data_IF_129196499812
#
_entry.id   IF_129196499812
#
_cell.length_a   1.000
_cell.length_b   1.000
_cell.length_c   1.000
_cell.angle_alpha   90.00
_cell.angle_beta   90.00
_cell.angle_gamma   90.00
#
_symmetry.space_group_name_H-M   'P 1'
#
loop_
_entity.id
_entity.type
_entity.pdbx_description
1 polymer ?
#
# COMPACT_ATOMS: atom_id res chain seq x y z
N UNK A 1 28.83 -7.28 92.20
CA UNK A 1 28.11 -8.46 91.53
C UNK A 1 27.65 -7.84 90.42
N UNK A 2 27.61 -7.54 88.66
CA UNK A 2 27.39 -7.68 87.45
C UNK A 2 25.86 -8.51 86.88
N UNK A 3 25.03 -7.31 86.36
CA UNK A 3 24.79 -8.32 85.01
C UNK A 3 25.07 -7.45 83.64
N UNK A 4 25.45 -8.72 82.69
CA UNK A 4 25.34 -8.06 81.62
C UNK A 4 24.53 -7.83 80.78
N UNK A 5 24.39 -6.62 80.27
CA UNK A 5 23.80 -6.30 78.89
C UNK A 5 24.21 -6.44 77.24
N UNK A 6 23.33 -7.32 76.87
CA UNK A 6 23.50 -7.64 75.45
C UNK A 6 22.89 -7.29 74.38
N UNK A 7 23.45 -6.08 73.97
CA UNK A 7 22.77 -5.56 73.17
C UNK A 7 22.68 -6.21 71.44
N UNK A 8 21.72 -6.20 71.01
CA UNK A 8 21.23 -7.34 69.65
C UNK A 8 20.91 -6.06 68.42
N UNK A 9 22.75 -6.09 67.69
CA UNK A 9 22.60 -5.73 66.71
C UNK A 9 21.44 -6.07 65.58
N UNK A 10 20.18 -5.63 64.97
CA UNK A 10 19.72 -5.98 64.13
C UNK A 10 20.12 -5.46 62.89
N UNK A 11 20.95 -5.66 62.07
CA UNK A 11 21.52 -5.91 60.61
C UNK A 11 20.22 -6.18 59.66
N UNK A 12 19.82 -5.00 58.93
CA UNK A 12 18.37 -5.10 58.66
C UNK A 12 19.28 -4.76 57.05
N UNK A 13 19.52 -5.88 55.93
CA UNK A 13 19.71 -5.89 55.19
C UNK A 13 18.74 -5.15 54.08
N UNK A 14 19.35 -4.02 53.53
CA UNK A 14 19.59 -3.31 52.20
C UNK A 14 19.46 -4.08 51.14
N UNK A 15 18.24 -5.07 50.44
CA UNK A 15 18.40 -5.21 48.88
C UNK A 15 17.89 -4.63 48.03
N UNK A 16 18.60 -3.48 47.48
CA UNK A 16 18.49 -2.56 46.03
C UNK A 16 18.01 -3.63 45.09
N UNK A 17 16.53 -3.67 45.01
CA UNK A 17 16.36 -3.75 43.64
C UNK A 17 17.25 -2.70 42.62
N UNK A 18 18.01 -3.49 41.96
CA UNK A 18 18.66 -2.20 40.72
C UNK A 18 17.53 -2.91 39.45
N UNK A 19 16.41 -2.06 39.34
CA UNK A 19 15.77 -1.66 37.94
C UNK A 19 16.78 -1.95 36.92
N UNK A 20 17.52 -3.04 36.35
CA UNK A 20 18.51 -3.05 34.94
C UNK A 20 17.67 -2.71 33.91
N UNK A 21 17.48 -0.88 33.90
CA UNK A 21 16.50 -0.37 32.64
C UNK A 21 17.48 -0.81 31.26
N UNK A 22 17.43 -1.98 30.93
CA UNK A 22 17.77 -1.92 29.45
C UNK A 22 17.43 -0.58 28.30
N UNK A 23 18.47 -0.20 28.08
CA UNK A 23 17.82 0.67 26.80
C UNK A 23 16.82 -0.22 25.63
N UNK A 24 15.84 0.49 25.56
CA UNK A 24 15.09 0.05 24.71
C UNK A 24 15.83 0.38 23.03
N UNK A 25 16.23 -0.66 22.46
CA UNK A 25 17.00 -0.86 20.97
C UNK A 25 15.76 0.46 20.22
N UNK A 26 16.25 1.70 19.70
CA UNK A 26 15.75 1.95 18.37
C UNK A 26 15.25 1.02 17.54
N UNK A 27 13.79 1.16 17.39
CA UNK A 27 13.29 -0.20 16.45
C UNK A 27 12.85 -1.80 16.94
N UNK A 28 13.28 -1.41 17.86
CA UNK A 28 12.06 -2.79 19.06
C UNK A 28 10.62 -2.33 19.52
N UNK A 29 10.60 -1.26 19.67
CA UNK A 29 9.24 -0.59 19.94
C UNK A 29 7.76 -1.38 19.92
N UNK A 30 6.78 -0.88 20.11
CA UNK A 30 5.95 -1.46 20.07
C UNK A 30 5.50 -3.24 20.47
N UNK A 31 6.07 -4.29 20.69
CA UNK A 31 6.32 -5.00 21.04
C UNK A 31 5.78 -5.05 22.60
N UNK A 32 5.06 -6.08 23.41
CA UNK A 32 5.03 -6.36 24.58
C UNK A 32 4.89 -7.74 24.79
N UNK A 33 4.47 -8.16 25.89
CA UNK A 33 3.93 -9.58 26.18
C UNK A 33 2.59 -10.08 25.71
N UNK A 34 1.88 -9.00 25.46
CA UNK A 34 0.01 -9.32 24.73
C UNK A 34 -0.12 -8.59 23.89
N UNK A 35 0.40 -7.78 23.15
CA UNK A 35 0.63 -6.91 21.99
C UNK A 35 1.59 -6.51 21.06
N UNK A 36 1.42 -6.39 19.79
CA UNK A 36 2.16 -5.96 18.48
C UNK A 36 1.68 -4.89 17.53
N UNK A 37 2.30 -3.57 18.25
CA UNK A 37 1.61 -2.44 17.81
C UNK A 37 2.42 -1.89 16.13
N UNK A 38 1.23 -1.57 15.48
CA UNK A 38 1.73 -1.13 14.20
C UNK A 38 0.97 0.31 13.52
N UNK A 39 1.58 1.27 12.57
CA UNK A 39 0.90 2.10 12.67
C UNK A 39 0.89 2.72 11.04
N UNK A 40 0.19 3.71 11.06
CA UNK A 40 0.05 4.00 9.22
C UNK A 40 -0.27 5.99 9.54
N UNK A 41 0.64 6.53 8.76
CA UNK A 41 0.38 7.74 8.25
C UNK A 41 -0.18 7.43 6.79
N UNK A 42 -1.66 7.62 6.71
CA UNK A 42 -2.41 7.31 5.40
C UNK A 42 -3.33 9.05 4.83
N UNK A 43 -3.71 8.91 3.53
CA UNK A 43 -4.70 9.51 3.20
C UNK A 43 -6.24 9.21 3.48
N UNK A 44 -6.48 9.85 4.40
CA UNK A 44 -8.12 8.74 5.17
C UNK A 44 -9.11 9.90 4.63
N UNK A 45 -8.20 11.71 4.25
CA UNK A 45 -9.18 12.44 3.73
C UNK A 45 -8.94 12.97 1.77
N UNK A 46 -9.76 13.78 1.52
CA UNK A 46 -9.84 14.30 -0.07
C UNK A 46 -10.21 13.51 -0.82
N UNK A 47 -9.57 13.45 -2.21
CA UNK A 47 -9.33 13.14 -3.51
C UNK A 47 -9.36 11.30 -3.39
N UNK A 48 -8.39 10.71 -2.47
CA UNK A 48 -7.94 9.47 -2.31
C UNK A 48 -8.54 8.67 -0.73
N UNK A 49 -8.99 9.25 -0.16
CA UNK A 49 -9.25 9.07 1.04
C UNK A 49 -10.66 7.88 1.17
N UNK A 50 -11.42 7.47 1.11
CA UNK A 50 -12.33 6.55 0.23
C UNK A 50 -11.26 5.15 -0.19
N UNK A 51 -10.56 5.60 -1.31
CA UNK A 51 -9.89 3.96 -1.72
C UNK A 51 -9.24 3.74 -0.44
N UNK A 52 -8.13 4.66 0.30
CA UNK A 52 -7.19 4.17 1.41
C UNK A 52 -7.57 4.19 2.50
N UNK A 53 -8.72 3.82 2.63
CA UNK A 53 -9.60 3.46 4.05
C UNK A 53 -9.92 2.30 3.60
N UNK A 54 -10.44 1.82 2.27
CA UNK A 54 -10.59 0.35 1.88
C UNK A 54 -9.54 -0.37 2.24
N UNK A 55 -8.18 0.00 2.19
CA UNK A 55 -6.85 -0.89 2.23
C UNK A 55 -7.13 -1.25 3.90
N UNK A 56 -7.21 -0.30 4.93
CA UNK A 56 -7.57 -0.64 6.23
C UNK A 56 -8.62 -1.43 6.70
N UNK A 57 -9.69 -1.17 6.30
CA UNK A 57 -10.92 -2.30 6.62
C UNK A 57 -10.58 -3.96 5.74
N UNK A 58 -9.88 -4.19 4.76
CA UNK A 58 -8.60 -5.43 4.41
C UNK A 58 -7.95 -5.63 5.18
N UNK A 59 -7.22 -4.61 6.09
CA UNK A 59 -6.33 -5.07 6.85
C UNK A 59 -6.90 -5.84 8.02
N UNK A 60 -7.89 -4.57 9.09
CA UNK A 60 -8.29 -5.16 9.95
C UNK A 60 -8.91 -6.21 9.91
N UNK A 61 -9.34 -6.55 8.86
CA UNK A 61 -10.28 -7.49 8.46
C UNK A 61 -9.65 -9.01 8.70
N UNK A 62 -7.94 -9.38 8.31
CA UNK A 62 -7.82 -9.86 8.57
C UNK A 62 -7.07 -10.02 10.05
N UNK A 63 -6.40 -9.00 10.36
CA UNK A 63 -5.82 -8.74 11.75
C UNK A 63 -6.97 -9.10 13.03
N UNK A 64 -8.23 -8.94 12.86
CA UNK A 64 -9.10 -9.49 13.58
C UNK A 64 -10.14 -10.81 13.85
N UNK A 65 -9.86 -11.36 12.48
CA UNK A 65 -9.15 -12.82 12.07
C UNK A 65 -8.55 -13.27 13.01
N UNK A 66 -6.94 -12.79 13.01
CA UNK A 66 -5.73 -13.64 13.96
C UNK A 66 -5.90 -13.27 15.16
N UNK A 67 -6.37 -12.19 15.84
CA UNK A 67 -6.45 -11.98 17.01
C UNK A 67 -7.89 -12.94 17.72
N UNK A 68 -8.38 -13.23 17.06
CA UNK A 68 -9.85 -14.10 17.37
C UNK A 68 -9.01 -15.55 17.72
N UNK A 69 -8.05 -15.80 16.95
CA UNK A 69 -7.67 -16.94 17.25
C UNK A 69 -6.30 -16.54 18.17
N UNK A 70 -6.20 -16.25 19.06
CA UNK A 70 -4.90 -16.44 20.23
C UNK A 70 -4.23 -15.39 19.29
N UNK A 71 -3.96 -14.04 18.22
CA UNK A 71 -3.16 -13.56 17.89
C UNK A 71 -1.67 -14.23 17.32
N UNK A 72 -0.93 -13.31 17.53
CA UNK A 72 0.79 -13.94 17.00
C UNK A 72 1.31 -14.44 18.43
N UNK A 73 1.38 -15.83 18.58
CA UNK A 73 2.46 -16.21 19.62
C UNK A 73 1.53 -15.71 20.88
N UNK A 74 0.54 -15.56 20.86
CA UNK A 74 -0.41 -14.72 22.13
C UNK A 74 -0.30 -13.37 22.04
N UNK A 75 -0.13 -12.54 21.09
CA UNK A 75 -0.08 -11.39 21.27
C UNK A 75 -0.90 -10.97 20.33
N UNK A 76 -2.03 -9.99 20.80
CA UNK A 76 -3.19 -9.34 19.88
C UNK A 76 -2.14 -8.17 18.79
N UNK A 77 -2.62 -8.00 17.65
CA UNK A 77 -2.21 -7.37 16.53
C UNK A 77 -3.36 -5.79 16.93
N UNK A 78 -2.53 -4.68 17.28
CA UNK A 78 -2.95 -3.50 17.44
C UNK A 78 -3.16 -2.59 15.98
N UNK A 79 -3.58 -1.78 15.22
CA UNK A 79 -3.26 -1.03 13.99
C UNK A 79 -4.09 0.24 14.28
N UNK A 80 -3.31 1.44 14.38
CA UNK A 80 -3.70 2.81 14.52
C UNK A 80 -3.10 3.49 13.10
N UNK A 81 -4.24 4.49 12.93
CA UNK A 81 -4.00 5.18 11.60
C UNK A 81 -4.49 6.51 11.73
N UNK A 82 -2.95 7.26 11.22
CA UNK A 82 -3.09 8.77 11.20
C UNK A 82 -3.53 9.60 9.92
N UNK A 83 -4.45 10.55 9.72
CA UNK A 83 -4.53 11.26 8.93
C UNK A 83 -3.71 11.91 8.02
N UNK A 84 -3.19 12.00 7.09
CA UNK A 84 -1.96 13.33 6.54
C UNK A 84 -2.92 14.25 5.74
N UNK A 85 -4.02 13.59 5.04
CA UNK A 85 -4.30 14.59 4.14
C UNK A 85 -3.55 14.65 2.83
N UNK A 86 -3.09 13.73 2.31
CA UNK A 86 -2.29 13.81 1.34
C UNK A 86 -0.95 15.10 1.43
N UNK A 87 -0.77 15.39 2.41
CA UNK A 87 0.10 16.17 2.74
C UNK A 87 1.45 15.74 3.02
N UNK A 88 2.53 15.85 2.52
CA UNK A 88 4.10 15.77 2.71
C UNK A 88 4.60 15.78 4.10
N UNK A 89 4.00 16.81 4.50
CA UNK A 89 4.59 17.63 5.91
C UNK A 89 4.01 16.74 7.38
N UNK A 90 2.35 16.55 6.87
CA UNK A 90 1.64 15.81 8.04
C UNK A 90 2.23 14.41 7.94
N UNK A 91 2.93 13.67 7.34
CA UNK A 91 3.14 12.54 6.33
C UNK A 91 3.84 12.27 7.53
N UNK A 92 5.17 12.95 7.55
CA UNK A 92 6.46 13.07 8.45
C UNK A 92 6.18 12.85 9.94
N UNK A 93 5.27 14.10 10.25
CA UNK A 93 4.52 14.56 11.53
C UNK A 93 4.10 13.34 12.19
N UNK A 94 3.08 12.97 11.36
CA UNK A 94 2.91 11.54 12.00
C UNK A 94 3.26 10.45 11.91
N UNK A 95 4.52 10.36 11.16
CA UNK A 95 5.32 8.71 10.96
C UNK A 95 6.28 9.11 12.28
N UNK A 96 6.94 10.59 12.92
CA UNK A 96 7.38 10.34 14.07
C UNK A 96 6.55 10.41 15.30
N UNK A 97 5.71 11.18 15.33
CA UNK A 97 4.77 10.75 16.30
C UNK A 97 4.09 9.14 16.53
N UNK A 98 3.78 8.16 15.32
CA UNK A 98 3.64 6.95 15.53
C UNK A 98 4.55 6.37 16.37
N UNK A 99 6.30 6.34 15.54
CA UNK A 99 7.35 5.53 16.02
C UNK A 99 7.73 6.55 17.59
N UNK A 100 8.10 7.87 17.68
CA UNK A 100 8.46 8.65 19.08
C UNK A 100 7.93 8.18 20.38
N UNK A 101 6.43 8.63 20.02
CA UNK A 101 5.65 9.22 21.02
C UNK A 101 4.23 7.68 20.99
N UNK A 102 3.90 6.79 20.11
CA UNK A 102 2.90 5.55 20.33
C UNK A 102 3.77 4.20 20.39
N UNK A 103 5.18 4.65 20.20
CA UNK A 103 6.19 3.28 19.93
C UNK A 103 5.72 1.98 18.89
N UNK A 104 5.33 2.15 17.86
CA UNK A 104 4.85 1.27 16.96
C UNK A 104 6.40 0.21 16.58
N UNK A 105 5.81 -0.90 16.22
CA UNK A 105 6.71 -2.15 15.72
C UNK A 105 7.01 -1.37 14.33
N UNK A 106 6.25 -1.05 13.96
CA UNK A 106 6.38 -0.93 11.96
C UNK A 106 5.54 -0.14 11.82
N UNK A 107 5.85 0.76 11.03
CA UNK A 107 4.51 1.55 9.83
C UNK A 107 4.28 0.53 9.10
N UNK A 108 3.00 0.05 8.62
CA UNK A 108 2.39 -0.48 7.70
C UNK A 108 0.98 0.65 6.95
N UNK A 109 1.30 0.02 5.71
CA UNK A 109 0.46 0.50 4.55
C UNK A 109 0.55 1.51 4.44
N UNK A 110 1.50 2.50 4.75
CA UNK A 110 1.75 4.16 4.49
C UNK A 110 1.28 4.49 2.91
N UNK A 111 0.57 5.85 2.76
CA UNK A 111 -0.26 5.78 1.49
C UNK A 111 0.52 7.17 0.83
N UNK A 112 1.24 6.55 -0.78
CA UNK A 112 1.10 7.62 -1.43
C UNK A 112 2.72 7.94 -1.67
N UNK A 113 3.02 8.42 -2.44
CA UNK A 113 4.46 8.09 -3.23
C UNK A 113 5.05 9.82 -3.11
N UNK A 114 4.58 10.57 -2.83
CA UNK A 114 5.95 11.94 -2.30
C UNK A 114 5.42 11.52 -0.58
N UNK A 115 4.95 11.27 0.02
CA UNK A 115 4.80 10.96 1.25
C UNK A 115 5.43 10.02 1.94
N UNK A 116 5.62 8.41 0.79
CA UNK A 116 6.73 7.63 1.33
C UNK A 116 8.26 8.22 1.29
N UNK A 117 8.36 8.86 -0.18
CA UNK A 117 9.66 9.10 -0.20
C UNK A 117 10.39 10.25 1.02
N UNK A 118 9.12 10.78 1.47
CA UNK A 118 9.62 12.12 2.78
C UNK A 118 9.62 11.01 4.18
N UNK A 119 9.36 9.88 4.59
CA UNK A 119 9.38 9.48 5.66
C UNK A 119 10.55 8.37 5.26
N UNK A 120 11.01 7.76 4.21
CA UNK A 120 11.97 6.87 4.23
C UNK A 120 13.70 7.78 5.04
N UNK A 121 13.63 9.03 5.45
CA UNK A 121 14.88 9.37 6.14
C UNK A 121 14.85 9.12 7.66
N UNK A 122 13.11 9.13 8.18
CA UNK A 122 12.92 8.83 9.78
C UNK A 122 12.91 7.05 9.59
N UNK A 123 12.63 6.65 9.02
CA UNK A 123 12.56 5.03 9.18
C UNK A 123 14.15 4.72 9.29
N UNK A 124 14.80 5.53 8.28
CA UNK A 124 16.29 4.64 8.18
C UNK A 124 17.09 4.97 9.67
N UNK A 125 16.73 6.34 10.27
CA UNK A 125 17.20 6.54 11.17
C UNK A 125 16.65 6.10 13.00
N UNK A 126 15.86 5.46 12.50
CA UNK A 126 14.45 4.72 13.78
C UNK A 126 14.95 3.21 13.41
N UNK A 127 15.81 3.01 12.60
CA UNK A 127 15.64 1.93 12.40
C UNK A 127 14.57 1.02 11.77
N UNK A 128 13.14 1.57 11.62
CA UNK A 128 12.14 1.23 11.93
C UNK A 128 11.58 1.16 9.87
N UNK A 129 10.81 -0.60 10.48
CA UNK A 129 10.25 -0.96 9.39
C UNK A 129 8.74 -0.09 8.41
N UNK A 130 8.77 -0.03 7.11
CA UNK A 130 7.77 -0.32 6.89
C UNK A 130 7.30 -1.12 5.43
N UNK A 131 6.49 -1.89 6.19
CA UNK A 131 5.45 -2.78 5.57
C UNK A 131 4.45 -2.77 4.70
N UNK A 132 4.36 -3.02 3.06
CA UNK A 132 3.57 -2.59 2.40
C UNK A 132 3.23 -1.62 1.77
N UNK A 133 4.27 -0.36 1.56
CA UNK A 133 3.78 0.81 1.28
C UNK A 133 2.92 1.01 0.30
N UNK A 134 1.77 1.92 0.22
CA UNK A 134 0.85 1.55 -0.84
C UNK A 134 1.58 2.99 -2.23
N UNK A 135 2.38 2.32 -3.00
CA UNK A 135 3.21 2.93 -3.91
C UNK A 135 3.79 2.16 -4.66
N UNK A 136 3.82 2.03 -6.14
CA UNK A 136 4.53 1.59 -6.84
C UNK A 136 6.03 2.12 -7.49
N UNK A 137 6.18 3.33 -6.84
CA UNK A 137 7.27 4.17 -7.75
C UNK A 137 8.56 3.67 -7.16
N UNK A 138 9.59 3.25 -8.34
CA UNK A 138 10.59 2.62 -8.91
C UNK A 138 12.02 3.26 -7.71
N UNK A 139 11.92 4.63 -7.64
CA UNK A 139 12.63 5.23 -6.50
C UNK A 139 12.68 4.60 -5.48
N UNK A 140 11.82 3.84 -4.53
CA UNK A 140 12.00 3.25 -3.74
C UNK A 140 12.33 1.28 -3.85
N UNK A 141 12.79 1.15 -5.02
CA UNK A 141 12.62 0.10 -4.93
C UNK A 141 14.15 -0.29 -5.96
N UNK A 142 14.75 0.49 -6.74
CA UNK A 142 16.06 0.27 -7.60
C UNK A 142 17.28 0.34 -6.64
N UNK A 143 17.15 0.88 -5.46
CA UNK A 143 17.84 1.24 -4.33
C UNK A 143 17.38 0.54 -3.15
N UNK A 144 17.72 -1.00 -2.49
CA UNK A 144 17.65 -1.91 -1.75
C UNK A 144 17.60 -0.83 -0.74
N UNK A 145 16.79 -1.14 0.75
CA UNK A 145 16.40 -0.87 1.71
C UNK A 145 15.71 -1.77 2.58
N UNK A 146 17.02 -2.18 4.26
CA UNK A 146 16.72 -3.18 4.82
C UNK A 146 15.29 -3.07 5.43
N UNK A 147 14.86 -1.70 5.69
CA UNK A 147 13.57 -1.72 6.35
C UNK A 147 12.70 -1.17 5.25
N UNK A 148 12.63 -1.64 4.24
CA UNK A 148 11.40 -1.10 2.83
C UNK A 148 10.87 -2.60 2.51
N UNK A 149 9.59 -3.43 2.89
CA UNK A 149 9.48 -4.23 2.54
C UNK A 149 7.85 -4.18 1.55
N UNK A 150 8.21 -4.33 0.40
CA UNK A 150 7.42 -3.85 -1.08
C UNK A 150 6.71 -5.26 -1.06
N UNK A 151 5.21 -4.98 -1.59
CA UNK A 151 4.21 -6.17 -1.37
C UNK A 151 3.68 -5.93 -2.91
N UNK A 152 3.01 -4.68 -3.05
CA UNK A 152 2.59 -4.83 -4.73
C UNK A 152 3.61 -4.85 -5.55
N UNK A 153 3.28 -4.98 -6.89
CA UNK A 153 4.08 -4.92 -7.83
C UNK A 153 4.27 -3.41 -8.18
N UNK A 154 5.19 -2.83 -8.89
CA UNK A 154 5.84 -1.73 -8.81
C UNK A 154 5.13 -0.84 -10.63
N UNK A 155 4.94 0.27 -10.51
CA UNK A 155 4.67 1.26 -11.34
C UNK A 155 5.61 0.72 -12.55
N UNK A 156 6.38 0.57 -12.91
CA UNK A 156 7.37 0.06 -13.81
C UNK A 156 6.82 -0.80 -14.49
N UNK A 157 6.46 -2.09 -14.01
CA UNK A 157 5.81 -3.04 -14.19
C UNK A 157 4.08 -3.01 -15.33
N UNK A 158 3.48 -2.41 -14.31
CA UNK A 158 2.59 -2.05 -14.60
C UNK A 158 2.21 -0.97 -15.92
N UNK A 159 2.98 -0.35 -15.74
CA UNK A 159 3.46 0.60 -17.63
C UNK A 159 4.15 -0.34 -19.00
N UNK A 160 4.59 -0.84 -18.23
CA UNK A 160 5.39 -1.78 -19.66
C UNK A 160 4.05 -2.85 -19.95
N UNK A 161 2.97 -3.24 -18.72
CA UNK A 161 1.96 -4.49 -18.90
C UNK A 161 0.91 -3.50 -20.03
N UNK A 162 1.03 -2.26 -19.50
CA UNK A 162 0.12 -1.66 -20.34
C UNK A 162 0.40 -1.21 -21.84
N UNK A 163 1.57 -0.74 -21.94
CA UNK A 163 2.12 -0.34 -23.39
C UNK A 163 2.61 -1.60 -24.01
N UNK A 164 2.50 -2.46 -23.81
CA UNK A 164 3.07 -4.26 -24.44
C UNK A 164 1.49 -4.36 -24.61
N UNK A 165 0.59 -4.11 -24.32
CA UNK A 165 -1.16 -4.55 -24.66
C UNK A 165 -1.33 -4.00 -25.66
N UNK A 166 -1.11 -2.00 -25.42
CA UNK A 166 -1.43 -1.10 -26.49
C UNK A 166 -0.78 -1.79 -27.85
N UNK A 167 0.11 -1.73 -27.65
CA UNK A 167 1.02 -2.84 -28.98
C UNK A 167 0.51 -3.66 -29.76
N UNK A 168 0.75 -4.91 -28.76
CA UNK A 168 -0.02 -5.88 -29.01
C UNK A 168 -1.48 -6.01 -30.29
N UNK A 169 -2.15 -4.44 -29.35
CA UNK A 169 -3.51 -4.83 -30.45
C UNK A 169 -3.76 -3.53 -30.97
N UNK A 170 -2.78 -2.92 -31.79
CA UNK A 170 -2.47 -1.98 -32.70
C UNK A 170 -2.46 -0.95 -32.40
N UNK A 171 -2.71 -0.63 -31.35
CA UNK A 171 -2.76 1.17 -30.78
C UNK A 171 -1.37 1.83 -30.81
N UNK A 172 -1.72 2.94 -31.34
CA UNK A 172 -0.19 3.73 -31.94
C UNK A 172 0.20 5.31 -31.22
N UNK A 173 -1.50 5.78 -31.22
CA UNK A 173 -1.63 6.93 -31.41
C UNK A 173 -2.13 6.69 -29.64
N UNK A 174 -1.15 7.44 -29.15
CA UNK A 174 -1.34 7.19 -26.99
C UNK A 174 -0.61 8.03 -26.40
N UNK A 175 -2.11 8.76 -25.95
CA UNK A 175 -1.72 10.20 -24.94
C UNK A 175 -1.60 9.65 -23.75
N UNK A 176 -1.25 10.54 -22.79
CA UNK A 176 -1.47 10.27 -21.27
C UNK A 176 -1.73 11.64 -21.05
N UNK A 177 -2.96 11.42 -19.40
CA UNK A 177 -3.52 12.43 -18.68
C UNK A 177 -2.60 12.14 -17.44
N UNK A 178 -2.07 13.18 -16.71
CA UNK A 178 -1.22 13.05 -15.27
C UNK A 178 -1.72 14.33 -14.66
N UNK A 179 -1.70 13.98 -13.09
CA UNK A 179 -1.62 15.00 -12.47
C UNK A 179 -0.12 15.69 -11.93
N UNK A 180 -0.17 16.67 -11.77
CA UNK A 180 0.69 17.49 -11.61
C UNK A 180 1.63 17.06 -10.36
N UNK A 181 1.29 16.39 -9.66
CA UNK A 181 2.46 15.23 -8.21
C UNK A 181 3.29 14.38 -8.27
N UNK A 182 3.59 14.45 -6.87
CA UNK A 182 4.51 12.97 -7.09
C UNK A 182 4.17 11.88 -7.35
N UNK A 183 2.46 11.51 -7.46
CA UNK A 183 2.33 10.09 -8.18
C UNK A 183 1.92 10.41 -9.39
N UNK A 184 1.89 11.41 -9.89
CA UNK A 184 1.30 11.71 -11.47
C UNK A 184 2.76 11.73 -12.40
N UNK A 185 3.74 12.27 -12.17
CA UNK A 185 5.04 12.16 -12.84
C UNK A 185 5.98 11.27 -12.21
N UNK A 186 5.38 10.74 -11.06
CA UNK A 186 6.12 9.16 -11.43
C UNK A 186 5.37 8.19 -12.34
N UNK A 187 4.25 8.31 -12.47
CA UNK A 187 3.53 7.37 -13.51
C UNK A 187 3.76 8.21 -14.57
N UNK A 188 4.14 8.73 -15.22
CA UNK A 188 4.47 9.46 -16.54
C UNK A 188 6.11 9.25 -16.98
N UNK A 189 7.12 9.55 -15.83
CA UNK A 189 8.55 8.61 -16.18
C UNK A 189 7.83 7.07 -16.30
N UNK A 190 7.47 6.42 -15.73
CA UNK A 190 7.36 4.93 -15.99
C UNK A 190 6.97 4.95 -17.41
N UNK A 191 6.05 5.44 -17.72
CA UNK A 191 5.08 5.33 -18.79
C UNK A 191 5.93 5.70 -20.16
N UNK A 192 7.14 6.94 -19.90
CA UNK A 192 8.17 7.31 -20.89
C UNK A 192 9.18 6.02 -21.02
N UNK A 193 9.59 5.59 -20.45
CA UNK A 193 10.44 4.98 -19.91
C UNK A 193 10.49 3.20 -20.70
N UNK A 194 8.71 3.13 -20.21
CA UNK A 194 7.90 1.64 -21.14
C UNK A 194 7.50 2.11 -22.68
N UNK A 195 7.24 3.43 -23.10
CA UNK A 195 6.96 3.45 -24.71
C UNK A 195 8.53 3.69 -25.27
N UNK A 196 9.39 4.11 -24.79
CA UNK A 196 10.69 4.12 -25.30
C UNK A 196 11.32 3.08 -25.48
N UNK A 197 11.14 1.97 -24.60
CA UNK A 197 11.66 0.38 -24.52
C UNK A 197 10.91 -0.37 -25.65
N UNK A 198 9.80 -0.12 -25.90
CA UNK A 198 8.84 -0.39 -26.82
C UNK A 198 8.49 0.21 -28.35
N UNK A 199 9.55 1.04 -28.13
CA UNK A 199 9.39 2.20 -29.71
C UNK A 199 8.05 2.88 -30.27
N UNK A 200 7.43 3.27 -29.39
CA UNK A 200 5.93 3.59 -29.15
C UNK A 200 5.80 5.22 -28.47
N UNK A 201 6.18 6.12 -29.59
CA UNK A 201 6.31 7.42 -28.92
C UNK A 201 5.08 7.88 -28.07
N UNK A 202 4.89 8.52 -26.84
CA UNK A 202 3.80 9.01 -25.97
C UNK A 202 3.35 10.20 -27.06
N UNK A 203 1.96 10.76 -27.84
CA UNK A 203 1.66 11.55 -29.18
C UNK A 203 1.18 12.52 -28.15
N UNK A 204 0.85 12.79 -27.01
CA UNK A 204 0.18 14.25 -26.16
C UNK A 204 0.54 13.40 -24.84
N UNK A 205 0.81 14.74 -24.10
CA UNK A 205 0.71 14.62 -22.53
C UNK A 205 -0.33 15.67 -21.45
N UNK A 206 -1.78 15.05 -21.63
CA UNK A 206 -2.14 16.76 -21.00
C UNK A 206 -1.73 16.52 -18.97
N UNK A 207 -1.42 17.57 -18.97
CA UNK A 207 -0.78 17.57 -17.32
C UNK A 207 -2.09 18.85 -16.83
N UNK A 208 -2.44 18.31 -15.27
CA UNK A 208 -3.49 18.55 -14.61
C UNK A 208 -2.88 19.14 -13.12
N UNK A 209 -3.11 20.63 -13.11
CA UNK A 209 -2.34 21.60 -12.28
C UNK A 209 -3.93 21.36 -10.95
N UNK A 210 -3.31 19.78 -9.46
CA UNK A 210 -4.31 19.92 -8.86
C UNK A 210 -4.42 20.93 -7.65
N UNK A 211 -4.29 22.09 -7.82
CA UNK A 211 -4.19 22.97 -7.43
C UNK A 211 -5.58 24.04 -7.75
N UNK A 212 -5.08 23.76 -8.98
CA UNK A 212 -6.45 24.77 -10.16
C UNK A 212 -6.50 23.75 -10.82
N UNK A 213 -7.78 22.68 -10.93
CA UNK A 213 -7.68 21.34 -11.75
C UNK A 213 -9.26 22.76 -12.88
N UNK A 214 -8.30 22.11 -14.09
CA UNK A 214 -8.75 22.67 -15.26
C UNK A 214 -9.50 21.04 -16.07
N UNK A 215 -10.23 20.75 -16.05
CA UNK A 215 -10.63 19.25 -16.71
C UNK A 215 -11.20 19.68 -17.79
N UNK A 216 -11.72 21.14 -18.38
CA UNK A 216 -12.67 21.89 -19.42
C UNK A 216 -11.59 21.75 -20.62
N UNK A 217 -10.14 22.39 -20.29
CA UNK A 217 -8.77 22.48 -21.17
C UNK A 217 -8.17 21.07 -21.35
N UNK A 218 -7.97 20.22 -20.35
CA UNK A 218 -7.13 18.85 -20.90
C UNK A 218 -8.05 18.12 -21.72
N UNK A 219 -9.22 18.12 -21.72
CA UNK A 219 -10.58 16.92 -22.44
C UNK A 219 -10.77 17.65 -24.01
N UNK A 220 -10.77 19.13 -24.00
CA UNK A 220 -10.51 20.01 -25.10
C UNK A 220 -8.99 19.70 -25.75
N UNK A 221 -7.89 19.67 -25.07
CA UNK A 221 -7.00 19.01 -25.58
C UNK A 221 -6.37 17.96 -25.82
N UNK A 222 -7.24 16.80 -25.26
CA UNK A 222 -7.32 15.42 -25.67
C UNK A 222 -8.13 15.23 -26.97
N UNK A 223 -9.53 16.36 -27.10
CA UNK A 223 -9.67 16.16 -28.30
C UNK A 223 -9.42 17.10 -29.70
N UNK A 224 -8.34 17.79 -29.25
CA UNK A 224 -7.38 18.32 -30.63
C UNK A 224 -6.43 17.17 -30.75
N UNK A 225 -5.74 16.09 -30.16
CA UNK A 225 -5.13 15.13 -30.37
C UNK A 225 -5.23 14.22 -31.05
N UNK A 226 -6.78 13.85 -30.51
CA UNK A 226 -7.78 12.62 -31.17
C UNK A 226 -6.98 11.54 -30.73
N UNK A 227 -6.63 11.02 -29.72
CA UNK A 227 -5.32 9.67 -29.42
C UNK A 227 -6.85 8.49 -29.46
N UNK A 228 -6.00 7.29 -29.79
CA UNK A 228 -6.60 5.94 -29.80
C UNK A 228 -7.13 5.65 -28.71
N UNK A 229 -5.65 5.59 -27.62
CA UNK A 229 -5.99 5.32 -25.96
C UNK A 229 -5.37 6.83 -24.94
N UNK A 230 -5.66 7.21 -23.91
CA UNK A 230 -5.21 7.75 -23.22
C UNK A 230 -5.37 6.97 -21.83
N UNK A 231 -4.18 6.93 -21.43
CA UNK A 231 -2.87 6.42 -20.26
C UNK A 231 -3.53 7.42 -18.95
N UNK A 232 -3.88 7.10 -17.68
CA UNK A 232 -4.55 7.92 -16.54
C UNK A 232 -3.62 7.67 -15.93
N UNK A 233 -2.96 8.63 -15.60
CA UNK A 233 -1.61 8.81 -14.76
C UNK A 233 -2.20 9.65 -13.80
N UNK A 234 -3.22 9.10 -12.86
CA UNK A 234 -3.56 9.86 -11.53
C UNK A 234 -4.48 8.56 -10.76
N UNK A 235 -5.54 8.95 -9.67
CA UNK A 235 -6.12 8.32 -9.09
C UNK A 235 -7.61 9.64 -8.69
N UNK A 236 -8.51 8.20 -7.56
CA UNK A 236 -9.22 8.73 -7.17
C UNK A 236 -10.17 9.44 -8.05
N UNK A 237 -11.05 10.81 -7.45
CA UNK A 237 -11.74 11.11 -8.20
C UNK A 237 -10.90 12.58 -9.44
N UNK A 238 -10.24 12.88 -8.95
CA UNK A 238 -9.47 13.25 -10.43
C UNK A 238 -9.51 12.51 -11.73
N UNK A 239 -9.27 11.29 -11.44
CA UNK A 239 -9.64 10.20 -12.83
C UNK A 239 -10.66 10.29 -13.28
N UNK A 240 -11.95 10.18 -12.76
CA UNK A 240 -13.48 10.28 -13.25
C UNK A 240 -13.35 11.02 -13.82
N UNK A 241 -13.07 12.74 -12.75
CA UNK A 241 -13.38 13.94 -13.19
C UNK A 241 -13.27 14.00 -14.81
N UNK A 242 -11.74 13.93 -15.07
CA UNK A 242 -11.18 13.89 -16.80
C UNK A 242 -11.74 13.20 -17.64
N UNK A 243 -12.26 11.72 -17.11
CA UNK A 243 -12.89 11.00 -18.17
C UNK A 243 -14.57 11.73 -18.14
N UNK A 244 -15.06 12.06 -17.77
CA UNK A 244 -16.37 12.61 -17.60
C UNK A 244 -16.20 13.93 -18.45
N UNK A 245 -14.59 14.53 -18.41
CA UNK A 245 -15.09 16.00 -19.11
C UNK A 245 -14.55 15.53 -20.62
N UNK A 246 -13.81 14.83 -20.82
CA UNK A 246 -13.58 13.85 -22.16
C UNK A 246 -14.92 13.08 -22.94
N UNK A 247 -15.86 12.23 -22.50
CA UNK A 247 -16.67 12.13 -22.75
C UNK A 247 -18.01 12.94 -23.37
N UNK A 248 -17.87 13.85 -22.39
CA UNK A 248 -18.91 14.88 -22.67
C UNK A 248 -17.90 16.04 -24.44
N UNK A 249 -17.04 15.86 -24.81
CA UNK A 249 -16.42 15.72 -25.89
C UNK A 249 -16.94 14.94 -27.47
N UNK A 250 -16.38 15.38 -28.46
CA UNK A 250 -16.28 14.16 -29.35
C UNK A 250 -15.55 12.80 -29.41
N UNK A 251 -13.95 12.83 -28.43
CA UNK A 251 -13.24 12.25 -28.49
C UNK A 251 -14.04 10.86 -27.88
N UNK A 252 -13.71 9.56 -28.85
CA UNK A 252 -13.66 8.43 -27.87
C UNK A 252 -12.52 7.79 -27.43
N UNK A 253 -11.41 7.83 -27.01
CA UNK A 253 -10.15 6.96 -26.64
C UNK A 253 -10.41 5.78 -25.52
N UNK A 254 -9.76 4.68 -26.13
CA UNK A 254 -9.53 3.78 -24.78
C UNK A 254 -9.12 4.50 -23.20
N UNK A 255 -9.61 4.10 -22.45
CA UNK A 255 -9.13 4.69 -21.15
C UNK A 255 -8.19 3.33 -20.43
N UNK A 256 -6.85 3.75 -19.84
CA UNK A 256 -6.06 2.70 -19.29
C UNK A 256 -5.76 3.12 -18.00
N UNK A 257 -5.78 2.69 -16.81
CA UNK A 257 -5.28 2.99 -15.79
C UNK A 257 -4.44 2.00 -15.04
N UNK A 258 -3.80 2.48 -13.65
CA UNK A 258 -2.69 2.00 -13.02
C UNK A 258 -3.93 1.27 -11.79
N UNK A 259 -3.18 0.41 -11.00
CA UNK A 259 -3.79 -0.31 -10.41
C UNK A 259 -4.16 0.55 -8.98
N UNK A 260 -3.22 2.06 -8.82
CA UNK A 260 -4.10 2.95 -7.86
C UNK A 260 -5.20 3.83 -8.14
N UNK A 261 -6.22 3.06 -9.11
CA UNK A 261 -7.20 3.87 -10.03
C UNK A 261 -8.35 2.45 -9.25
N UNK A 262 -9.07 3.18 -8.07
CA UNK A 262 -10.45 2.33 -7.22
C UNK A 262 -11.47 2.10 -7.98
N UNK A 263 -11.36 0.49 -8.48
CA UNK A 263 -12.50 0.17 -9.80
C UNK A 263 -13.85 0.81 -8.80
N UNK A 264 -14.18 0.88 -7.47
CA UNK A 264 -15.17 1.35 -6.89
C UNK A 264 -15.50 2.70 -6.82
N UNK A 265 -14.42 3.83 -6.87
CA UNK A 265 -14.60 5.19 -7.22
C UNK A 265 -15.05 5.34 -8.71
N UNK A 266 -14.83 4.55 -9.59
CA UNK A 266 -14.73 4.54 -10.92
C UNK A 266 -16.17 4.43 -11.18
N UNK A 267 -16.54 3.08 -10.84
CA UNK A 267 -18.16 2.48 -10.76
C UNK A 267 -19.28 3.54 -10.20
N UNK A 268 -18.94 4.54 -9.10
CA UNK A 268 -19.81 4.97 -8.47
C UNK A 268 -20.02 6.39 -9.41
N UNK A 269 -18.66 7.21 -9.35
CA UNK A 269 -18.96 7.78 -10.10
C UNK A 269 -19.24 7.84 -11.15
N UNK A 270 -18.37 7.39 -12.69
CA UNK A 270 -18.78 7.28 -13.94
C UNK A 270 -19.90 5.97 -14.16
N UNK A 271 -20.45 5.34 -13.70
CA UNK A 271 -21.51 4.68 -13.38
C UNK A 271 -21.50 3.47 -15.04
N UNK A 272 -22.55 3.84 -16.02
CA UNK A 272 -22.19 3.12 -17.29
C UNK A 272 -21.10 3.68 -18.31
N UNK A 273 -20.72 4.62 -18.09
CA UNK A 273 -19.52 5.19 -18.49
C UNK A 273 -18.03 4.63 -17.93
N UNK A 274 -18.52 3.63 -16.79
CA UNK A 274 -17.11 3.34 -16.90
C UNK A 274 -16.52 1.86 -17.94
N UNK A 275 -17.83 1.60 -18.35
CA UNK A 275 -17.37 0.36 -19.32
C UNK A 275 -16.32 0.52 -20.16
N UNK A 276 -15.69 -0.07 -20.46
CA UNK A 276 -14.52 -0.29 -21.43
C UNK A 276 -12.78 0.27 -20.77
N UNK A 277 -13.45 0.87 -19.43
CA UNK A 277 -12.09 1.43 -19.07
C UNK A 277 -10.82 0.16 -18.46
N UNK A 278 -9.92 -0.03 -19.01
CA UNK A 278 -8.62 -0.94 -18.82
C UNK A 278 -8.31 -0.28 -17.40
N UNK A 279 -8.30 -1.32 -16.80
CA UNK A 279 -7.37 -1.30 -15.30
C UNK A 279 -6.17 -2.08 -14.96
N UNK A 280 -4.87 -1.43 -14.52
CA UNK A 280 -3.88 -2.47 -13.82
C UNK A 280 -4.43 -3.12 -13.18
N UNK A 281 -4.12 -4.49 -12.42
CA UNK A 281 -4.86 -5.52 -11.52
C UNK A 281 -3.29 -5.79 -10.48
N UNK A 282 -2.71 -5.76 -9.68
CA UNK A 282 -1.79 -6.29 -9.13
C UNK A 282 -1.99 -7.43 -7.78
N UNK A 283 -3.19 -7.71 -7.52
CA UNK A 283 -3.97 -8.77 -7.05
C UNK A 283 -4.60 -9.72 -7.59
N UNK A 284 -4.64 -10.89 -7.48
CA UNK A 284 -5.24 -12.05 -7.89
C UNK A 284 -7.08 -11.61 -8.04
N UNK A 285 -7.22 -11.80 -9.19
CA UNK A 285 -9.04 -11.67 -9.31
C UNK A 285 -10.23 -12.31 -8.42
N UNK A 286 -10.33 -11.38 -8.21
CA UNK A 286 -12.01 -11.75 -6.91
C UNK A 286 -12.94 -12.16 -6.99
N UNK A 287 -12.97 -12.66 -8.61
CA UNK A 287 -13.81 -13.72 -9.21
C UNK A 287 -13.25 -15.34 -9.23
N UNK A 288 -12.15 -15.46 -9.00
CA UNK A 288 -11.23 -16.53 -8.99
C UNK A 288 -11.00 -16.94 -7.93
N UNK A 289 -12.19 -17.58 -7.37
CA UNK A 289 -12.76 -18.18 -5.90
C UNK A 289 -12.03 -19.81 -5.42
N UNK A 290 -11.64 -20.09 -5.97
CA UNK A 290 -10.57 -21.44 -6.38
C UNK A 290 -9.17 -20.87 -6.01
N UNK A 291 -8.52 -19.40 -6.18
CA UNK A 291 -7.88 -19.15 -5.59
C UNK A 291 -7.95 -19.34 -3.67
N UNK A 292 -7.32 -20.09 -2.86
CA UNK A 292 -7.72 -19.94 -1.27
C UNK A 292 -7.53 -18.43 -1.18
N UNK A 293 -6.55 -17.69 -0.76
CA UNK A 293 -6.69 -16.21 -0.42
C UNK A 293 -8.15 -15.01 -0.99
N UNK A 294 -8.15 -15.75 -1.78
CA UNK A 294 -9.68 -14.62 -2.21
C UNK A 294 -10.54 -15.47 -1.83
N UNK A 295 -11.01 -16.77 -1.72
CA UNK A 295 -11.81 -17.66 -1.06
C UNK A 295 -12.14 -17.45 1.00
N UNK A 296 -11.00 -16.97 1.18
CA UNK A 296 -10.20 -16.90 2.77
C UNK A 296 -11.03 -15.54 3.14
N UNK A 297 -10.75 -14.26 1.95
CA UNK A 297 -10.87 -12.76 2.10
C UNK A 297 -12.52 -12.96 1.95
N UNK A 298 -13.20 -13.66 1.05
CA UNK A 298 -15.03 -13.80 0.77
C UNK A 298 -15.60 -14.03 1.95
N UNK A 299 -14.72 -15.31 2.33
CA UNK A 299 -15.56 -16.13 3.77
C UNK A 299 -16.08 -15.07 5.08
N UNK A 300 -14.21 -14.28 5.15
CA UNK A 300 -13.76 -13.20 6.59
C UNK A 300 -15.18 -12.51 6.74
N UNK A 301 -15.16 -11.77 4.97
CA UNK A 301 -15.67 -10.67 5.08
C UNK A 301 -17.25 -10.73 4.91
N UNK A 302 -17.66 -12.05 4.70
CA UNK A 302 -18.92 -12.17 4.90
C UNK A 302 -19.70 -12.47 6.31
N UNK A 303 -18.63 -13.44 6.66
CA UNK A 303 -18.62 -13.52 8.28
C UNK A 303 -18.87 -12.25 9.21
N UNK A 304 -18.55 -10.85 8.96
CA UNK A 304 -18.50 -9.67 8.90
C UNK A 304 -19.49 -9.22 9.08
N UNK A 305 -20.33 -9.14 7.73
CA UNK A 305 -21.30 -8.66 7.58
C UNK A 305 -21.54 -9.64 5.78
N UNK A 306 -22.81 -9.74 6.01
CA UNK A 306 -23.20 -10.40 4.60
C UNK A 306 -23.54 -9.00 3.93
N UNK A 307 -23.77 -7.96 4.09
CA UNK A 307 -24.23 -6.86 3.14
C UNK A 307 -22.51 -6.11 2.59
N UNK A 308 -21.62 -6.54 2.98
CA UNK A 308 -20.25 -6.24 3.21
C UNK A 308 -20.15 -6.59 1.08
N UNK A 309 -19.42 -5.33 0.15
CA UNK A 309 -19.17 -5.39 -0.80
C UNK A 309 -17.88 -5.76 -0.61
N UNK A 310 -17.37 -6.95 -1.75
CA UNK A 310 -15.99 -7.00 -1.78
C UNK A 310 -15.03 -6.15 -2.43
N UNK A 311 -13.96 -5.62 -2.54
CA UNK A 311 -13.53 -4.64 -3.33
C UNK A 311 -11.69 -4.78 -3.72
N UNK A 312 -10.97 -4.30 -4.98
CA UNK A 312 -10.03 -4.52 -4.66
C UNK A 312 -8.64 -3.87 -4.07
N UNK A 313 -9.29 -2.97 -3.30
CA UNK A 313 -8.61 -2.39 -2.56
C UNK A 313 -8.47 -2.58 -0.90
N UNK A 314 -9.21 -3.44 -0.71
CA UNK A 314 -9.69 -3.97 0.79
C UNK A 314 -9.39 -5.50 0.69
N UNK A 315 -9.05 -6.41 -0.88
CA UNK A 315 -8.53 -7.56 -1.09
C UNK A 315 -6.84 -6.89 -0.94
N UNK A 316 -5.82 -6.17 -1.16
CA UNK A 316 -5.01 -5.92 -1.18
C UNK A 316 -4.51 -5.70 0.22
N UNK A 317 -5.33 -4.84 0.93
CA UNK A 317 -4.81 -4.74 2.47
C UNK A 317 -5.17 -5.99 3.09
N UNK A 318 -5.99 -6.72 2.83
CA UNK A 318 -6.05 -8.34 3.41
C UNK A 318 -4.89 -8.82 3.15
N UNK A 319 -4.49 -8.84 1.77
CA UNK A 319 -3.11 -9.87 1.54
C UNK A 319 -2.17 -9.25 2.16
N UNK A 320 -1.44 -8.01 2.21
CA UNK A 320 -0.84 -7.04 3.08
C UNK A 320 -0.54 -7.57 4.55
N UNK A 321 -1.56 -7.46 5.17
CA UNK A 321 -1.97 -8.17 6.33
C UNK A 321 -2.12 -9.42 6.51
N UNK A 322 -2.00 -10.16 5.63
CA UNK A 322 -1.81 -11.93 5.83
C UNK A 322 -0.34 -11.94 5.66
N UNK A 323 0.42 -11.65 5.03
CA UNK A 323 2.08 -11.50 4.30
C UNK A 323 2.56 -10.74 5.90
N UNK A 324 2.08 -9.67 6.33
CA UNK A 324 2.58 -9.42 7.48
C UNK A 324 2.84 -10.06 8.58
N UNK A 325 1.80 -11.39 8.73
CA UNK A 325 1.20 -12.03 9.94
C UNK A 325 1.98 -13.07 9.58
N UNK A 326 2.37 -13.71 8.42
CA UNK A 326 3.08 -14.72 7.95
C UNK A 326 4.81 -14.41 8.83
N UNK A 327 5.09 -13.42 8.37
CA UNK A 327 6.18 -13.08 8.61
C UNK A 327 6.60 -12.89 10.29
N UNK A 328 5.49 -12.46 11.17
CA UNK A 328 5.71 -12.22 12.48
C UNK A 328 5.68 -13.48 13.21
N UNK A 329 4.79 -14.35 12.70
CA UNK A 329 4.65 -15.72 12.85
C UNK A 329 6.04 -16.55 12.97
N UNK A 330 6.73 -16.46 11.60
CA UNK A 330 8.12 -17.12 11.61
C UNK A 330 9.03 -16.34 12.23
N UNK A 331 9.13 -14.68 12.46
CA UNK A 331 9.93 -14.30 13.22
C UNK A 331 10.15 -14.74 15.15
N UNK A 332 9.35 -15.91 15.05
CA UNK A 332 8.83 -16.38 16.50
C UNK A 332 8.75 -15.31 17.79
N UNK A 333 8.86 -15.79 18.62
CA UNK A 333 8.32 -15.50 19.95
C UNK A 333 9.39 -14.28 20.80
N UNK A 334 10.27 -13.90 19.91
CA UNK A 334 11.19 -13.01 20.39
C UNK A 334 11.65 -12.26 19.11
N UNK A 335 10.74 -11.69 19.08
CA UNK A 335 10.14 -10.72 18.04
C UNK A 335 10.87 -9.32 17.97
N UNK A 336 11.48 -9.03 17.08
CA UNK A 336 12.53 -7.80 16.87
C UNK A 336 12.40 -7.26 15.43
N UNK A 337 13.21 -6.09 14.95
CA UNK A 337 13.03 -5.60 13.94
C UNK A 337 14.07 -6.52 13.09
N UNK A 338 14.99 -7.28 13.40
CA UNK A 338 15.92 -8.19 13.15
C UNK A 338 15.56 -9.16 12.62
N UNK A 339 15.14 -10.02 13.83
CA UNK A 339 14.34 -11.47 13.47
C UNK A 339 12.86 -11.48 12.47
N UNK A 340 12.19 -9.98 12.47
CA UNK A 340 10.95 -10.25 11.33
C UNK A 340 11.92 -10.23 9.80
N UNK A 341 12.75 -9.16 9.92
CA UNK A 341 13.78 -9.42 8.35
C UNK A 341 14.45 -10.35 8.12
N UNK A 342 15.45 -11.00 8.83
CA UNK A 342 15.80 -12.34 8.60
C UNK A 342 14.80 -13.66 8.42
N UNK A 343 13.28 -13.69 8.93
CA UNK A 343 12.52 -14.77 8.66
C UNK A 343 11.51 -13.88 7.29
N UNK A 344 11.48 -13.16 7.00
CA UNK A 344 10.83 -12.58 5.48
C UNK A 344 12.25 -13.14 4.10
N UNK A 345 13.32 -12.59 4.72
CA UNK A 345 14.09 -12.77 3.84
C UNK A 345 14.79 -14.28 3.73
N UNK A 346 14.50 -15.55 4.25
CA UNK A 346 14.01 -17.07 4.60
C UNK A 346 12.73 -17.31 3.74
N UNK A 347 11.82 -16.82 3.75
CA UNK A 347 10.55 -17.25 3.68
C UNK A 347 10.68 -18.17 2.63
N UNK A 348 11.44 -18.05 1.56
CA UNK A 348 11.42 -18.29 -0.08
C UNK A 348 10.36 -17.91 -0.49
N UNK A 349 9.68 -18.53 -1.60
CA UNK A 349 8.18 -18.34 -1.76
C UNK A 349 7.21 -17.93 -1.50
N UNK A 350 6.51 -16.87 -1.08
CA UNK A 350 5.03 -16.80 -0.76
C UNK A 350 3.74 -16.64 -1.82
N UNK A 351 3.15 -17.72 -2.24
CA UNK A 351 2.35 -17.60 -2.90
C UNK A 351 1.20 -17.38 -2.56
N UNK A 352 -0.37 -17.02 -3.37
CA UNK A 352 -1.07 -16.93 -3.26
C UNK A 352 -1.77 -17.48 -4.76
N UNK A 353 -1.56 -18.86 -5.09
CA UNK A 353 -2.15 -18.61 -6.42
C UNK A 353 -1.40 -18.13 -7.09
N UNK A 354 -1.41 -17.08 -8.43
CA UNK A 354 -0.64 -16.92 -9.14
C UNK A 354 0.35 -15.33 -8.66
N UNK A 355 -0.35 -15.20 -7.75
CA UNK A 355 0.76 -13.81 -6.87
C UNK A 355 1.93 -14.51 -6.07
N UNK A 356 3.17 -14.23 -6.32
CA UNK A 356 3.97 -14.69 -5.34
C UNK A 356 4.62 -13.85 -5.05
N UNK A 357 5.09 -13.59 -3.64
CA UNK A 357 5.89 -12.72 -2.96
C UNK A 357 7.31 -13.51 -2.62
N UNK A 358 8.69 -12.75 -3.07
CA UNK A 358 9.73 -12.85 -2.33
C UNK A 358 10.48 -11.99 -2.20
N UNK A 359 10.84 -12.56 -0.96
CA UNK A 359 11.74 -11.67 0.00
C UNK A 359 13.48 -12.15 0.16
N UNK A 360 14.44 -11.28 -0.19
CA UNK A 360 15.71 -11.66 0.07
C UNK A 360 16.38 -10.98 0.62
N UNK A 361 17.92 -10.77 1.12
CA UNK A 361 18.86 -10.22 1.33
C UNK A 361 19.24 -8.97 0.55
N UNK A 362 18.88 -9.15 -0.73
CA UNK A 362 19.17 -7.86 -1.59
C UNK A 362 18.17 -7.28 -2.07
N UNK A 363 17.20 -7.54 -1.85
CA UNK A 363 15.67 -7.18 -2.75
C UNK A 363 14.49 -7.86 -2.12
N UNK A 364 13.66 -6.35 -1.48
CA UNK A 364 12.28 -6.39 -0.60
C UNK A 364 11.77 -6.04 -1.66
N UNK A 365 11.45 -6.45 -3.19
CA UNK A 365 10.06 -5.63 -3.60
C UNK A 365 9.04 -6.26 -3.67
N UNK A 366 9.27 -8.11 -3.00
CA UNK A 366 7.64 -8.73 -2.83
C UNK A 366 7.27 -9.18 -3.85
N UNK A 367 6.31 -8.51 -4.55
CA UNK A 367 5.44 -9.24 -5.79
C UNK A 367 5.78 -8.64 -7.24
N UNK A 368 6.07 -9.18 -8.38
CA UNK A 368 5.71 -8.24 -9.70
C UNK A 368 4.60 -8.87 -10.74
N UNK A 369 3.72 -9.41 -9.61
CA UNK A 369 2.35 -9.91 -10.96
C UNK A 369 1.54 -8.44 -11.28
N UNK A 370 1.26 -8.67 -12.42
CA UNK A 370 0.26 -7.86 -12.91
C UNK A 370 -0.35 -8.69 -14.40
N UNK A 371 -1.75 -7.97 -13.69
CA UNK A 371 -2.72 -8.31 -14.56
C UNK A 371 -3.38 -7.47 -15.52
N UNK A 372 -3.80 -6.94 -16.51
CA UNK A 372 -5.13 -5.93 -17.08
C UNK A 372 -6.68 -6.35 -17.33
N UNK A 373 -7.26 -5.83 -16.98
CA UNK A 373 -8.76 -6.27 -16.48
C UNK A 373 -9.66 -4.75 -16.95
N UNK A 374 -10.19 -5.47 -17.85
CA UNK A 374 -11.50 -4.21 -18.15
C UNK A 374 -13.04 -4.29 -17.61
N UNK A 375 -13.32 -3.22 -17.49
CA UNK A 375 -14.87 -2.88 -16.64
C UNK A 375 -15.82 -3.05 -17.63
N UNK A 376 -16.67 -3.86 -16.98
CA UNK A 376 -18.05 -4.12 -18.18
C UNK A 376 -19.43 -3.23 -17.67
N UNK A 377 -20.46 -3.46 -18.34
CA UNK A 377 -21.44 -2.41 -17.95
C UNK A 377 -22.11 -2.66 -16.65
N UNK A 378 -21.74 -2.96 -15.71
CA UNK A 378 -21.72 -2.99 -14.27
C UNK A 378 -20.80 -2.44 -13.28
N UNK A 379 -19.66 -1.90 -13.94
CA UNK A 379 -18.52 -1.75 -13.20
C UNK A 379 -17.93 -3.01 -12.53
N UNK A 380 -17.85 -4.02 -13.01
CA UNK A 380 -17.08 -5.09 -12.59
C UNK A 380 -15.51 -5.35 -13.68
N UNK A 381 -14.89 -5.82 -13.31
CA UNK A 381 -13.38 -6.19 -13.59
C UNK A 381 -13.84 -7.56 -14.54
N UNK A 382 -13.28 -7.75 -15.89
CA UNK A 382 -13.34 -8.77 -16.41
C UNK A 382 -11.82 -8.92 -17.07
N UNK A 383 -11.60 -10.44 -17.11
CA UNK A 383 -9.79 -10.53 -16.69
C UNK A 383 -9.60 -11.18 -18.40
#
# INVERSE_FOLDING_TARGET
MTPFSMARMCSILLAALASVCMPAHAGDGGVTPTEIRLGASAVLSGPLGAQTREYGVGSRLYFDAVNASGGVHGRKISYVTLDDGFDVKRAVENTRKLIDEQGVFMIYNNTGTAQTSAILPVLQESKTIVFGPVTGASAFRDKYSPYVFHVRAGYAAEARRIISQLKQTGIARIAVFYQDDGLGKTLLSELRNASAAENIPLMAEMKLDPKQPDFSAAAAATQAAQPQAVILATAGTTLTSYVSAVLKTSARPGFYGFSVASQDVIRRELKEQARGIVLAQIMPSLRNTSTPVVAEYLKLLRERSSEAVPSASQFEGFVHAKLLVMGLQRAGRNLTTESFINAMESAGDIGFGRFIARYTPRSHIGSTYVELAIMDNRGELRY
#
